data_IF_482254104891
#
_entry.id   IF_482254104891
#
_cell.length_a   1.000
_cell.length_b   1.000
_cell.length_c   1.000
_cell.angle_alpha   90.00
_cell.angle_beta   90.00
_cell.angle_gamma   90.00
#
_symmetry.space_group_name_H-M   'P 1'
#
loop_
_entity.id
_entity.type
_entity.pdbx_description
1 polymer ?
#
# COMPACT_ATOMS: atom_id res chain seq x y z
N UNK A 1 -5.28 -23.91 5.45
CA UNK A 1 -4.67 -22.55 5.80
C UNK A 1 -5.20 -21.60 6.07
N UNK A 2 -5.15 -21.54 7.51
CA UNK A 2 -6.06 -20.02 8.26
C UNK A 2 -5.59 -18.84 7.90
N UNK A 3 -6.21 -18.43 6.76
CA UNK A 3 -5.02 -16.87 6.87
C UNK A 3 -6.12 -15.75 7.76
N UNK A 4 -5.55 -14.76 8.05
CA UNK A 4 -5.68 -14.39 9.23
C UNK A 4 -6.68 -13.20 8.51
N UNK A 5 -8.28 -13.05 9.34
CA UNK A 5 -8.84 -11.83 9.07
C UNK A 5 -8.87 -10.60 9.68
N UNK A 6 -8.83 -9.63 9.13
CA UNK A 6 -8.82 -8.46 9.65
C UNK A 6 -10.32 -7.67 9.38
N UNK A 7 -10.59 -7.03 10.55
CA UNK A 7 -12.18 -6.73 10.60
C UNK A 7 -11.72 -4.48 10.43
N UNK A 8 -13.20 -4.52 10.26
CA UNK A 8 -13.57 -3.07 9.32
C UNK A 8 -15.15 -2.84 9.17
N UNK A 9 -15.31 -1.71 10.07
CA UNK A 9 -17.07 -1.37 9.44
C UNK A 9 -17.79 -2.59 10.19
N UNK A 10 -16.99 -3.45 11.17
CA UNK A 10 -18.09 -4.65 11.36
C UNK A 10 -17.96 -6.05 10.32
N UNK A 11 -17.16 -5.59 9.70
CA UNK A 11 -17.00 -7.14 8.73
C UNK A 11 -15.80 -7.32 8.59
N UNK A 12 -15.94 -8.93 8.02
CA UNK A 12 -14.34 -9.54 8.26
C UNK A 12 -13.95 -9.79 6.93
N UNK A 13 -12.96 -9.06 6.62
CA UNK A 13 -12.08 -9.38 5.37
C UNK A 13 -10.37 -10.29 5.51
N UNK A 14 -10.51 -10.89 4.28
CA UNK A 14 -8.94 -11.07 4.57
C UNK A 14 -7.61 -10.97 4.64
N UNK A 15 -6.59 -10.65 4.77
CA UNK A 15 -5.47 -10.61 5.12
C UNK A 15 -5.01 -9.81 3.88
N UNK A 16 -4.55 -8.51 3.76
CA UNK A 16 -4.07 -7.96 2.98
C UNK A 16 -2.83 -8.36 2.65
N UNK A 17 -2.61 -8.45 1.25
CA UNK A 17 -1.14 -8.84 1.21
C UNK A 17 -0.07 -7.77 0.94
N UNK A 18 0.90 -8.30 1.92
CA UNK A 18 2.35 -7.13 2.45
C UNK A 18 2.71 -6.42 1.32
N UNK A 19 2.71 -6.93 0.16
CA UNK A 19 3.14 -6.10 -0.96
C UNK A 19 2.35 -4.52 -1.80
N UNK A 20 1.44 -4.67 -0.78
CA UNK A 20 0.39 -3.21 -0.27
C UNK A 20 1.18 -2.33 0.39
N UNK A 21 1.41 -3.06 1.69
CA UNK A 21 2.23 -1.98 2.67
C UNK A 21 1.18 -0.78 3.03
N UNK A 22 1.61 0.07 3.78
CA UNK A 22 0.81 1.23 4.24
C UNK A 22 -0.26 1.55 2.89
N UNK A 23 -0.22 1.03 1.75
CA UNK A 23 -1.08 1.93 0.81
C UNK A 23 -2.56 0.91 1.02
N UNK A 24 -2.59 -0.35 1.36
CA UNK A 24 -3.50 -0.88 1.79
C UNK A 24 -4.84 -0.42 2.98
N UNK A 25 -4.09 0.37 3.85
CA UNK A 25 -4.44 1.26 5.24
C UNK A 25 -5.42 2.64 4.82
N UNK A 26 -4.24 2.64 3.54
CA UNK A 26 -4.88 4.12 2.96
C UNK A 26 -6.22 4.10 2.37
N UNK A 27 -5.95 2.73 0.94
CA UNK A 27 -6.99 2.97 0.32
C UNK A 27 -8.37 2.22 1.39
N UNK A 28 -8.30 1.58 2.31
CA UNK A 28 -9.72 1.10 2.63
C UNK A 28 -9.70 1.65 4.20
N UNK A 29 -8.82 2.43 4.69
CA UNK A 29 -9.18 3.01 6.35
C UNK A 29 -9.80 4.45 6.16
N UNK A 30 -8.65 5.06 4.89
CA UNK A 30 -8.85 6.81 4.78
C UNK A 30 -7.44 6.99 6.00
N UNK A 31 -6.45 7.08 6.28
CA UNK A 31 -5.41 7.86 7.06
C UNK A 31 -4.92 9.25 7.07
N UNK A 32 -5.02 9.41 5.78
CA UNK A 32 -4.30 11.00 5.14
C UNK A 32 -2.91 10.63 5.37
N UNK A 33 -2.25 9.72 5.58
CA UNK A 33 -0.82 9.77 6.25
C UNK A 33 0.03 9.20 4.78
N UNK A 34 -0.35 7.90 4.53
CA UNK A 34 0.00 7.83 2.96
C UNK A 34 -0.65 8.45 1.56
N UNK A 35 -1.49 9.33 1.42
CA UNK A 35 -2.27 9.99 0.52
C UNK A 35 -1.31 9.68 -0.36
N UNK A 36 -0.60 10.76 -0.31
CA UNK A 36 0.20 10.65 -1.35
C UNK A 36 1.23 10.14 -2.62
N UNK A 37 1.84 9.16 -1.45
CA UNK A 37 2.58 7.88 -1.70
C UNK A 37 1.67 6.74 -2.68
N UNK A 38 -0.01 6.50 -1.76
CA UNK A 38 -0.30 5.74 -2.52
C UNK A 38 -0.75 6.10 -3.30
N UNK A 39 -1.29 7.30 -3.93
CA UNK A 39 -1.46 7.71 -5.74
C UNK A 39 -0.57 7.73 -6.30
N UNK A 40 0.61 8.25 -5.75
CA UNK A 40 1.69 8.03 -6.89
C UNK A 40 2.13 6.44 -7.27
N UNK A 41 1.65 5.84 -6.22
CA UNK A 41 2.23 4.09 -6.02
C UNK A 41 1.23 3.46 -7.17
N UNK A 42 -0.33 3.94 -6.86
CA UNK A 42 -1.17 2.72 -8.12
C UNK A 42 -0.80 4.05 -9.36
N UNK A 43 -0.61 5.21 -9.52
CA UNK A 43 -0.30 5.87 -10.88
C UNK A 43 0.82 4.69 -11.72
N UNK A 44 1.68 4.57 -10.80
CA UNK A 44 2.96 3.81 -11.73
C UNK A 44 2.48 2.05 -11.94
N UNK A 45 1.99 1.60 -10.81
CA UNK A 45 1.90 0.67 -11.08
C UNK A 45 0.61 -0.18 -11.51
N UNK A 46 -0.16 0.61 -12.00
CA UNK A 46 -1.47 0.88 -12.95
C UNK A 46 -1.11 0.97 -14.38
N UNK A 47 0.02 1.90 -14.49
CA UNK A 47 0.27 2.74 -15.71
C UNK A 47 -0.55 3.44 -16.00
N UNK A 48 -1.09 4.16 -15.27
CA UNK A 48 -2.39 5.18 -15.38
C UNK A 48 -1.59 6.78 -15.21
N UNK A 49 -0.64 7.21 -15.84
CA UNK A 49 -0.40 8.73 -15.85
C UNK A 49 -1.38 9.59 -15.61
N UNK A 50 -2.50 10.17 -15.42
CA UNK A 50 -3.32 10.79 -15.36
C UNK A 50 -4.25 10.41 -14.61
N UNK A 51 -4.31 9.09 -13.27
CA UNK A 51 -4.97 9.38 -12.45
C UNK A 51 -4.43 9.81 -11.07
N UNK A 52 -5.37 10.54 -9.95
CA UNK A 52 -5.40 11.05 -9.15
C UNK A 52 -6.43 10.26 -8.30
N UNK A 53 -6.26 10.72 -6.38
CA UNK A 53 -7.48 10.10 -5.48
C UNK A 53 -7.73 11.34 -4.67
N UNK A 54 -7.48 12.59 -5.69
CA UNK A 54 -8.57 13.53 -5.37
C UNK A 54 -9.87 14.05 -5.35
N UNK A 55 -10.82 13.81 -3.86
CA UNK A 55 -11.68 13.56 -3.81
C UNK A 55 -12.12 12.26 -3.51
N UNK A 56 -11.20 11.35 -3.18
CA UNK A 56 -11.70 9.95 -2.94
C UNK A 56 -11.61 9.93 -1.24
N UNK A 57 -13.00 9.15 -0.96
CA UNK A 57 -12.65 8.75 0.73
C UNK A 57 -13.22 7.88 0.80
N UNK A 58 -12.64 6.77 1.69
CA UNK A 58 -12.71 5.43 2.11
C UNK A 58 -14.01 5.14 2.55
N UNK A 59 -14.55 6.05 3.12
CA UNK A 59 -16.09 5.88 4.12
C UNK A 59 -17.53 6.09 2.92
N UNK A 60 -17.03 6.44 1.82
CA UNK A 60 -17.63 6.36 0.55
C UNK A 60 -17.62 5.10 -0.12
N UNK A 61 -16.95 4.38 0.13
CA UNK A 61 -16.69 2.64 -0.41
C UNK A 61 -18.40 2.46 -0.12
N UNK A 62 -19.10 2.00 -1.50
CA UNK A 62 -20.45 0.86 -1.05
C UNK A 62 -20.13 -0.21 -0.51
N UNK A 63 -21.12 -0.99 0.40
CA UNK A 63 -20.50 -2.12 0.87
C UNK A 63 -20.10 -3.23 -0.11
N UNK A 64 -20.35 -3.18 -1.14
CA UNK A 64 -20.44 -4.25 -2.11
C UNK A 64 -18.87 -3.74 -3.03
N UNK A 65 -18.21 -2.40 -3.01
CA UNK A 65 -16.84 -1.96 -3.54
C UNK A 65 -15.79 -1.95 -2.82
N UNK A 66 -16.29 -2.09 -1.09
CA UNK A 66 -15.19 -2.77 0.18
C UNK A 66 -15.11 -3.96 -0.43
N UNK A 67 -16.13 -4.83 -0.33
CA UNK A 67 -15.71 -6.09 -0.59
C UNK A 67 -14.71 -6.70 -1.77
N UNK A 68 -15.85 -5.98 -2.82
CA UNK A 68 -14.41 -5.96 -3.94
C UNK A 68 -13.07 -5.42 -4.04
N UNK A 69 -12.65 -4.40 -2.96
CA UNK A 69 -11.48 -3.67 -3.02
C UNK A 69 -10.73 -4.16 -2.30
N UNK A 70 -11.23 -5.05 -0.74
CA UNK A 70 -10.78 -6.62 -0.17
C UNK A 70 -10.59 -7.25 -0.52
N UNK A 71 -11.18 -7.96 -1.58
CA UNK A 71 -10.58 -8.91 -2.35
C UNK A 71 -9.49 -9.05 -3.20
N UNK A 72 -9.04 -7.35 -3.56
CA UNK A 72 -8.58 -7.20 -4.35
C UNK A 72 -6.94 -6.93 -3.94
N UNK A 73 -7.36 -6.51 -2.58
CA UNK A 73 -6.04 -5.79 -1.94
C UNK A 73 -5.14 -7.38 -1.36
N UNK A 74 -6.38 -8.52 -0.79
CA UNK A 74 -5.69 -9.88 -0.43
C UNK A 74 -5.13 -10.24 -1.32
N UNK A 75 -5.09 -9.88 -2.88
CA UNK A 75 -3.90 -10.53 -3.52
C UNK A 75 -2.34 -9.53 -3.85
N UNK A 76 -1.41 -10.02 -4.65
CA UNK A 76 -0.50 -9.20 -5.09
C UNK A 76 -0.74 -8.22 -5.77
N UNK A 77 0.19 -7.18 -5.68
CA UNK A 77 0.20 -5.90 -6.49
C UNK A 77 0.95 -6.51 -7.50
N UNK A 78 0.14 -5.91 -8.51
CA UNK A 78 0.38 -6.05 -9.95
C UNK A 78 -0.44 -5.00 -10.64
N UNK A 79 -0.59 -4.69 -12.16
CA UNK A 79 -0.74 -3.78 -13.20
C UNK A 79 -2.06 -3.86 -12.99
N UNK A 80 -2.72 -5.54 -12.86
CA UNK A 80 -3.94 -5.70 -13.23
C UNK A 80 -5.15 -5.46 -11.78
N UNK A 81 -4.06 -5.83 -10.64
CA UNK A 81 -4.57 -5.06 -9.38
C UNK A 81 -4.85 -3.85 -9.16
N UNK A 82 -3.66 -2.99 -9.23
CA UNK A 82 -3.48 -2.11 -9.51
C UNK A 82 -4.92 -1.15 -10.41
N UNK A 83 -5.18 -1.63 -11.33
CA UNK A 83 -5.87 -1.02 -12.32
C UNK A 83 -7.64 -1.75 -11.84
N UNK A 84 -7.90 -2.42 -11.36
CA UNK A 84 -8.98 -2.82 -10.65
C UNK A 84 -8.97 -1.85 -9.21
N UNK A 85 -7.84 -1.53 -8.51
CA UNK A 85 -8.31 -0.58 -7.51
C UNK A 85 -8.69 0.82 -7.81
N UNK A 86 -8.05 1.00 -9.25
CA UNK A 86 -7.95 2.71 -9.81
C UNK A 86 -9.47 3.08 -10.36
N UNK A 87 -10.15 1.45 -10.45
CA UNK A 87 -11.73 1.65 -11.26
C UNK A 87 -12.59 2.49 -9.84
N UNK A 88 -11.98 1.40 -8.56
CA UNK A 88 -12.97 1.06 -7.68
C UNK A 88 -12.80 3.00 -6.84
N UNK A 89 -11.67 3.36 -7.16
CA UNK A 89 -11.60 4.75 -6.54
C UNK A 89 -11.90 5.93 -6.93
N UNK A 90 -12.13 5.67 -8.88
CA UNK A 90 -12.51 6.73 -9.25
C UNK A 90 -14.33 6.56 -9.51
N UNK A 91 -14.83 5.26 -9.16
CA UNK A 91 -16.41 5.15 -9.10
C UNK A 91 -16.37 5.91 -7.83
N UNK A 92 -16.04 6.10 -6.71
CA UNK A 92 -16.16 6.65 -5.41
C UNK A 92 -15.94 7.75 -5.78
N UNK A 93 -14.96 8.55 -6.41
CA UNK A 93 -14.71 9.58 -6.77
C UNK A 93 -16.10 10.51 -7.52
N UNK A 94 -16.49 9.54 -8.55
CA UNK A 94 -17.99 9.97 -8.73
C UNK A 94 -19.41 9.80 -8.41
N UNK A 95 -19.15 9.33 -7.51
CA UNK A 95 -20.34 8.86 -6.53
C UNK A 95 -20.94 7.94 -6.90
N UNK A 96 -20.42 6.92 -7.69
CA UNK A 96 -21.14 5.40 -8.05
C UNK A 96 -20.99 4.52 -7.22
N UNK A 97 -21.79 3.64 -6.77
CA UNK A 97 -22.09 2.81 -5.21
C UNK A 97 -21.82 1.55 -6.52
N UNK A 98 -22.48 0.94 -7.59
CA UNK A 98 -21.71 -0.21 -8.19
C UNK A 98 -20.67 -0.39 -8.74
N UNK A 99 -20.48 -2.26 -8.78
CA UNK A 99 -19.49 -2.78 -9.38
C UNK A 99 -19.40 -2.92 -10.32
N UNK A 100 -18.85 -3.18 -11.19
CA UNK A 100 -18.36 -3.26 -12.93
C UNK A 100 -18.29 -5.18 -12.16
N UNK A 101 -19.19 -5.68 -13.09
CA UNK A 101 -19.90 -7.39 -13.29
C UNK A 101 -18.50 -8.10 -13.71
N UNK A 102 -17.68 -7.42 -14.33
CA UNK A 102 -17.09 -7.86 -15.33
C UNK A 102 -15.61 -7.61 -14.16
N UNK A 103 -15.43 -6.65 -13.66
CA UNK A 103 -14.15 -6.74 -12.23
C UNK A 103 -14.37 -7.71 -11.17
N UNK A 104 -15.89 -8.13 -10.57
CA UNK A 104 -16.45 -8.55 -9.65
C UNK A 104 -16.16 -10.27 -10.46
N UNK A 105 -16.57 -10.86 -10.92
CA UNK A 105 -16.20 -12.26 -11.70
C UNK A 105 -14.60 -12.55 -11.51
N UNK A 106 -14.10 -11.61 -12.10
CA UNK A 106 -12.30 -11.62 -11.91
C UNK A 106 -12.12 -11.57 -10.30
N UNK A 107 -12.93 -11.60 -9.56
CA UNK A 107 -12.08 -11.62 -7.88
C UNK A 107 -12.75 -12.53 -7.48
N UNK A 108 -13.90 -13.21 -7.89
CA UNK A 108 -15.45 -14.43 -7.24
C UNK A 108 -14.45 -15.03 -6.18
N UNK A 109 -13.35 -16.06 -6.55
CA UNK A 109 -12.99 -16.80 -5.54
C UNK A 109 -12.58 -16.28 -4.36
N UNK A 110 -12.17 -14.64 -4.63
CA UNK A 110 -11.27 -13.97 -3.17
C UNK A 110 -12.93 -13.29 -2.40
N UNK A 111 -13.72 -13.04 -3.18
CA UNK A 111 -15.35 -12.53 -2.70
C UNK A 111 -16.12 -13.38 -1.84
N UNK A 112 -16.13 -14.62 -2.31
CA UNK A 112 -16.50 -15.98 -1.30
C UNK A 112 -15.98 -16.17 0.06
N UNK A 113 -14.74 -15.50 0.39
CA UNK A 113 -14.19 -15.69 1.74
C UNK A 113 -14.44 -14.87 2.65
N UNK A 114 -15.23 -13.42 1.93
CA UNK A 114 -15.57 -12.70 2.63
C UNK A 114 -17.22 -12.76 3.66
N UNK A 115 -17.11 -12.72 4.78
CA UNK A 115 -18.44 -12.94 4.87
C UNK A 115 -19.71 -11.75 5.23
N UNK A 116 -20.77 -12.73 5.17
CA UNK A 116 -21.96 -11.49 4.63
C UNK A 116 -22.14 -10.66 5.80
N UNK A 117 -21.91 -11.34 7.14
CA UNK A 117 -22.57 -10.66 8.48
C UNK A 117 -22.15 -11.17 9.54
N UNK A 118 -21.18 -10.53 9.99
CA UNK A 118 -20.49 -10.50 11.66
C UNK A 118 -19.48 -9.73 12.41
N UNK A 119 -20.09 -8.96 13.69
CA UNK A 119 -19.07 -8.06 14.54
C UNK A 119 -18.12 -8.27 15.06
N UNK A 120 -17.51 -7.25 15.70
CA UNK A 120 -15.68 -6.57 15.70
C UNK A 120 -15.14 -7.47 17.04
N UNK A 121 -13.74 -7.17 16.57
CA UNK A 121 -12.48 -7.31 17.81
C UNK A 121 -11.42 -7.24 16.95
N UNK A 122 -10.59 -6.37 17.60
CA UNK A 122 -9.40 -5.75 16.97
C UNK A 122 -8.32 -6.78 18.06
N UNK A 123 -7.42 -6.67 16.43
CA UNK A 123 -6.03 -7.79 16.95
C UNK A 123 -4.73 -7.02 17.06
N UNK A 124 -4.12 -6.40 17.33
CA UNK A 124 -2.79 -5.78 16.75
C UNK A 124 -1.54 -7.12 16.98
N UNK A 125 -0.89 -7.18 15.70
CA UNK A 125 -0.57 -8.26 14.90
C UNK A 125 0.57 -7.57 14.07
N UNK A 126 1.66 -7.18 14.39
CA UNK A 126 3.45 -7.34 13.12
C UNK A 126 3.09 -8.61 12.09
N UNK A 127 2.87 -8.37 10.98
CA UNK A 127 3.27 -9.21 10.05
C UNK A 127 4.57 -9.69 9.90
N UNK A 128 4.31 -11.09 9.56
CA UNK A 128 5.92 -12.12 9.46
C UNK A 128 5.93 -12.92 8.41
N UNK A 129 6.53 -12.61 7.09
CA UNK A 129 7.03 -13.00 5.88
C UNK A 129 8.16 -13.68 5.74
N UNK A 130 8.52 -14.59 4.98
CA UNK A 130 9.34 -15.50 4.86
C UNK A 130 10.42 -14.41 3.63
N UNK A 131 11.60 -14.51 3.99
CA UNK A 131 12.97 -13.66 3.98
C UNK A 131 13.13 -13.85 2.55
N UNK A 132 13.79 -13.87 1.12
CA UNK A 132 14.32 -13.93 0.46
C UNK A 132 16.03 -13.26 0.84
N UNK A 133 17.05 -14.72 0.42
CA UNK A 133 18.37 -14.30 0.59
C UNK A 133 19.49 -12.83 0.04
N UNK A 134 18.46 -12.20 0.01
CA UNK A 134 19.41 -10.85 -0.64
C UNK A 134 18.71 -9.52 0.18
N UNK A 135 19.18 -8.88 1.18
CA UNK A 135 18.94 -8.05 1.74
C UNK A 135 18.46 -7.47 1.21
N UNK A 136 16.71 -6.94 1.29
CA UNK A 136 15.56 -7.09 0.98
C UNK A 136 15.73 -4.90 1.14
N UNK A 137 16.89 -4.39 2.00
CA UNK A 137 16.62 -3.37 2.29
C UNK A 137 17.82 -2.64 1.29
N UNK A 138 19.13 -3.01 0.70
CA UNK A 138 19.84 -2.37 0.15
C UNK A 138 19.52 -2.34 -1.61
N UNK A 139 18.44 -2.76 -2.56
CA UNK A 139 18.54 -2.24 -3.85
C UNK A 139 17.30 -0.46 -3.20
N UNK A 140 16.58 -0.62 -2.41
CA UNK A 140 15.88 0.57 -1.73
C UNK A 140 16.85 1.88 -1.28
N UNK A 141 18.07 0.99 -0.58
CA UNK A 141 18.82 2.07 -0.03
C UNK A 141 19.77 3.10 -0.81
N UNK A 142 19.86 2.06 -1.67
CA UNK A 142 20.75 2.48 -3.11
C UNK A 142 20.08 3.69 -3.93
N UNK A 143 19.04 3.32 -4.22
CA UNK A 143 18.26 4.20 -4.64
C UNK A 143 17.82 5.59 -4.12
N UNK A 144 17.08 5.17 -2.53
CA UNK A 144 17.38 6.81 -1.37
C UNK A 144 18.69 7.21 -1.85
N UNK A 145 19.92 6.55 -1.53
CA UNK A 145 21.17 7.41 -1.51
C UNK A 145 21.06 8.23 -2.74
N UNK A 146 20.85 7.72 -3.72
CA UNK A 146 20.95 8.44 -5.36
C UNK A 146 19.90 9.72 -5.18
N UNK A 147 18.58 9.26 -4.78
CA UNK A 147 17.95 10.27 -4.93
C UNK A 147 17.99 11.81 -4.07
N UNK A 148 18.87 11.42 -2.92
CA UNK A 148 19.07 11.86 -1.82
C UNK A 148 18.06 12.34 -1.23
N UNK A 149 17.51 11.01 -0.74
CA UNK A 149 16.43 10.89 0.22
C UNK A 149 16.75 10.33 1.58
N UNK A 150 16.28 11.20 2.57
CA UNK A 150 16.56 10.50 4.15
C UNK A 150 16.06 9.44 3.99
N UNK A 151 16.25 8.27 4.92
CA UNK A 151 16.17 6.88 4.96
C UNK A 151 16.50 6.77 6.59
N UNK A 152 15.54 6.56 7.75
CA UNK A 152 15.86 6.09 8.96
C UNK A 152 15.70 4.35 8.60
N UNK A 153 16.39 3.70 8.92
CA UNK A 153 15.96 2.05 9.21
C UNK A 153 16.21 1.68 10.50
N UNK A 154 14.58 0.80 10.92
CA UNK A 154 14.44 -0.11 12.01
C UNK A 154 14.42 -1.10 11.88
N UNK A 155 14.42 -2.10 12.69
CA UNK A 155 14.43 -3.53 12.73
C UNK A 155 12.90 -3.89 11.87
N UNK A 156 11.87 -3.50 11.72
CA UNK A 156 10.84 -3.89 10.83
C UNK A 156 10.28 -2.56 10.16
N UNK A 157 10.65 -1.64 10.20
CA UNK A 157 9.86 -0.47 8.91
C UNK A 157 11.72 0.60 8.79
N UNK A 158 11.05 1.40 7.89
CA UNK A 158 11.58 2.60 7.19
C UNK A 158 10.94 3.76 7.46
N UNK A 159 11.68 4.54 7.73
CA UNK A 159 10.63 6.16 8.07
C UNK A 159 11.43 6.56 7.09
N UNK A 160 10.73 7.19 5.94
CA UNK A 160 10.86 8.19 5.16
C UNK A 160 10.10 9.58 4.69
N UNK A 161 10.37 10.61 4.15
CA UNK A 161 9.52 11.46 4.33
C UNK A 161 8.56 11.06 2.66
N UNK A 162 7.20 10.64 2.78
CA UNK A 162 6.53 9.87 1.94
C UNK A 162 6.43 11.08 0.71
N UNK A 163 6.25 12.53 0.58
CA UNK A 163 5.67 13.58 0.06
C UNK A 163 6.84 13.23 -0.99
N UNK A 164 8.29 13.10 -0.22
CA UNK A 164 9.64 13.21 -1.13
C UNK A 164 9.28 12.04 -2.00
N UNK A 165 9.49 11.00 -1.68
CA UNK A 165 9.10 9.71 -1.90
C UNK A 165 8.27 9.52 -3.11
N UNK A 166 6.47 10.05 -2.92
CA UNK A 166 6.03 10.25 -4.09
C UNK A 166 6.46 11.22 -5.47
N UNK A 167 7.22 12.11 -4.83
CA UNK A 167 7.57 12.54 -6.27
C UNK A 167 8.32 12.12 -7.02
N UNK A 168 9.69 11.86 -6.39
CA UNK A 168 10.61 10.18 -7.35
C UNK A 168 9.71 9.44 -7.92
N UNK A 169 8.47 8.67 -7.39
CA UNK A 169 7.77 7.79 -7.87
C UNK A 169 7.00 8.87 -9.28
N UNK A 170 6.68 10.01 -9.15
CA UNK A 170 6.43 10.68 -10.12
C UNK A 170 7.20 11.73 -11.01
N UNK A 171 8.37 11.17 -11.03
CA UNK A 171 9.45 11.54 -11.88
C UNK A 171 9.15 11.21 -13.08
N UNK A 172 9.54 12.38 -14.23
CA UNK A 172 9.74 11.97 -15.85
C UNK A 172 10.44 10.62 -16.57
N UNK A 173 11.36 10.26 -15.46
CA UNK A 173 12.64 8.81 -15.85
C UNK A 173 11.65 7.81 -15.59
N UNK A 174 11.21 6.92 -16.37
CA UNK A 174 10.20 5.84 -16.12
C UNK A 174 11.54 4.90 -15.95
N UNK A 175 12.52 4.41 -16.02
CA UNK A 175 13.62 3.40 -15.40
C UNK A 175 13.80 3.92 -13.94
N UNK A 176 13.54 5.28 -13.65
CA UNK A 176 13.92 5.37 -12.29
C UNK A 176 12.81 5.21 -11.58
N UNK A 177 11.70 5.90 -11.96
CA UNK A 177 10.23 5.10 -11.48
C UNK A 177 10.07 3.68 -11.13
N UNK A 178 9.92 3.01 -12.51
CA UNK A 178 9.86 1.70 -12.40
C UNK A 178 11.13 0.66 -11.24
N UNK A 179 12.27 1.06 -11.10
CA UNK A 179 13.44 0.89 -9.88
C UNK A 179 13.20 1.13 -8.60
N UNK A 180 12.46 1.87 -8.17
CA UNK A 180 12.18 2.67 -7.04
C UNK A 180 10.24 1.52 -6.23
N UNK A 181 10.17 1.69 -7.88
CA UNK A 181 8.32 0.94 -7.28
C UNK A 181 9.23 -0.21 -6.82
N UNK A 182 9.45 -1.07 -7.83
CA UNK A 182 10.44 -2.56 -7.50
C UNK A 182 10.62 -2.76 -6.48
N UNK A 183 11.39 -1.87 -5.77
CA UNK A 183 11.94 -1.97 -4.55
C UNK A 183 11.54 -1.51 -3.13
N UNK A 184 10.05 -0.60 -3.20
CA UNK A 184 8.95 -0.74 -2.10
C UNK A 184 8.22 -2.13 -2.38
N UNK A 185 8.30 -2.35 -3.62
CA UNK A 185 7.23 -3.76 -3.46
C UNK A 185 8.09 -4.90 -2.92
N UNK A 186 9.44 -4.80 -3.17
CA UNK A 186 10.70 -6.16 -2.16
C UNK A 186 10.43 -5.58 -1.08
N UNK A 187 10.02 -3.91 -0.35
CA UNK A 187 10.91 -3.79 1.13
C UNK A 187 9.15 -4.23 1.23
N UNK A 188 8.12 -4.15 1.22
CA UNK A 188 6.50 -4.52 1.69
C UNK A 188 6.56 -5.65 1.94
N UNK A 189 6.95 -6.70 0.29
CA UNK A 189 6.90 -8.45 0.67
C UNK A 189 8.07 -8.93 1.35
N UNK A 190 9.03 -8.46 1.85
CA UNK A 190 10.07 -8.89 2.98
C UNK A 190 9.20 -8.45 4.39
N UNK A 191 8.10 -8.04 4.45
CA UNK A 191 7.49 -7.82 6.05
C UNK A 191 7.69 -6.16 6.52
N UNK A 192 8.53 -5.24 5.57
CA UNK A 192 8.87 -3.77 5.83
C UNK A 192 8.17 -3.04 5.33
N UNK A 193 7.78 -2.60 6.55
CA UNK A 193 6.80 -1.37 6.58
C UNK A 193 7.39 0.22 6.11
N UNK A 194 7.25 0.88 5.03
CA UNK A 194 7.20 2.36 5.06
C UNK A 194 6.50 3.06 5.84
N UNK A 195 7.12 3.90 7.02
CA UNK A 195 6.26 4.94 7.89
C UNK A 195 6.83 6.25 7.13
N UNK A 196 5.40 7.22 7.27
CA UNK A 196 6.02 8.94 6.93
C UNK A 196 6.65 9.60 8.29
N UNK A 197 7.49 9.80 8.20
CA UNK A 197 8.32 11.59 8.55
C UNK A 197 8.57 12.42 7.94
N UNK A 198 7.30 13.49 8.46
CA UNK A 198 7.47 14.38 8.05
C UNK A 198 8.36 15.45 8.27
N UNK A 199 9.56 15.80 7.54
CA UNK A 199 11.00 16.81 7.83
C UNK A 199 11.76 15.95 8.34
N UNK A 200 11.91 14.67 7.95
CA UNK A 200 12.97 14.39 8.21
C UNK A 200 14.04 13.97 6.90
N UNK A 201 15.26 14.71 7.97
CA UNK A 201 16.31 14.97 7.69
C UNK A 201 17.84 14.24 7.14
N UNK A 202 19.02 14.20 6.60
CA UNK A 202 20.15 13.23 6.71
C UNK A 202 20.32 13.33 8.19
N UNK A 203 20.46 14.42 8.68
CA UNK A 203 21.21 14.17 9.94
C UNK A 203 20.01 13.40 10.78
N UNK A 204 18.81 13.86 11.20
CA UNK A 204 17.72 13.01 11.99
C UNK A 204 17.96 11.57 11.97
N UNK A 205 17.88 11.19 10.53
CA UNK A 205 18.21 10.07 9.92
C UNK A 205 19.17 8.86 10.75
N UNK A 206 20.57 9.98 10.85
CA UNK A 206 21.56 9.07 11.01
C UNK A 206 21.39 8.53 12.53
N UNK A 207 20.76 10.21 13.56
CA UNK A 207 20.47 9.55 15.31
C UNK A 207 19.69 8.97 15.05
N UNK A 208 18.74 8.33 14.44
CA UNK A 208 17.77 7.74 14.97
C UNK A 208 18.32 6.24 14.21
N UNK A 209 18.77 5.92 13.46
CA UNK A 209 19.49 4.80 13.24
C UNK A 209 20.43 3.92 14.39
N UNK A 210 21.25 5.66 14.77
CA UNK A 210 22.34 4.85 15.84
C UNK A 210 21.92 4.80 17.17
N UNK A 211 19.92 5.32 17.60
CA UNK A 211 19.49 4.84 18.95
C UNK A 211 19.27 3.35 18.83
N UNK A 212 18.87 2.75 17.37
CA UNK A 212 18.35 1.40 17.90
C UNK A 212 19.39 0.28 17.35
N UNK A 213 20.49 0.68 17.30
CA UNK A 213 21.76 -0.65 17.31
C UNK A 213 22.34 -0.05 18.70
N UNK A 214 21.65 -0.13 19.98
CA UNK A 214 22.16 0.12 21.13
C UNK A 214 21.32 -0.90 22.06
#
# INVERSE_FOLDING_TARGET
MNGSLKCVDGLYYPEFHAGWGGCAEELFHYTSRYFTCTEAFLRNLADQRQFNMSGYQANRLSKEQRHLMAAILACEPNIQSARAITQIVRAVINGESKISETLAENYREHLKVIPDDVELVYSDRTHHHHQPDVAPLDPFLNLASRLNLPVAVHTHHLEVPLKALAQHLDSPNPSLRNSLQDAILNLHSAGYALKNHPGLTHKTARELGDKDSR
#
